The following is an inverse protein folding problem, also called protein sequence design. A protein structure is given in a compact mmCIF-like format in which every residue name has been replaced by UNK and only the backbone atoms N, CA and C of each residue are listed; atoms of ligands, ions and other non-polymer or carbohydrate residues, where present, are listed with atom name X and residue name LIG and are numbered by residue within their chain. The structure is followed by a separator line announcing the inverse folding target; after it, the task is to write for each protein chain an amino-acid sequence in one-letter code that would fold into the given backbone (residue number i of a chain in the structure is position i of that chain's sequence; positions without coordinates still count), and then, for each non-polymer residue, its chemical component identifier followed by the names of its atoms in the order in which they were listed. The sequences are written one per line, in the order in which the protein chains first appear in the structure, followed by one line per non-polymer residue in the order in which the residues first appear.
data_IF_579935808209
#
_entry.id   IF_579935808209
#
_cell.length_a   1.000
_cell.length_b   1.000
_cell.length_c   1.000
_cell.angle_alpha   90.00
_cell.angle_beta   90.00
_cell.angle_gamma   90.00
#
_symmetry.space_group_name_H-M   'P 1'
#
loop_
_entity.id
_entity.type
_entity.pdbx_description
1 polymer ?
#
# COMPACT_ATOMS: atom_id res chain seq x y z
N UNK A 1 -25.31 21.95 -20.33
CA UNK A 1 -24.63 21.65 -20.15
C UNK A 1 -23.70 21.19 -19.27
N UNK A 2 -23.19 19.60 -19.77
CA UNK A 2 -22.84 18.94 -19.01
C UNK A 2 -21.32 19.64 -18.28
N UNK A 3 -21.18 19.63 -17.02
CA UNK A 3 -20.07 20.17 -16.54
C UNK A 3 -19.19 19.03 -16.11
N UNK A 4 -18.07 19.11 -17.30
CA UNK A 4 -17.19 17.68 -16.51
C UNK A 4 -16.42 18.16 -15.79
N UNK A 5 -17.54 17.06 -15.07
CA UNK A 5 -16.63 16.82 -13.41
C UNK A 5 -15.26 16.14 -13.37
N UNK A 6 -13.76 17.47 -13.23
CA UNK A 6 -13.07 16.53 -12.84
C UNK A 6 -12.75 15.90 -11.24
N UNK A 7 -13.03 15.06 -11.59
CA UNK A 7 -12.56 14.19 -10.39
C UNK A 7 -10.88 13.95 -9.94
N UNK A 8 -10.39 15.26 -9.40
CA UNK A 8 -9.19 14.85 -9.13
C UNK A 8 -8.69 13.79 -8.08
N UNK A 9 -7.48 13.48 -8.97
CA UNK A 9 -6.63 11.86 -8.22
C UNK A 9 -6.22 12.39 -6.44
N UNK A 10 -6.54 11.60 -5.73
CA UNK A 10 -6.16 11.83 -4.13
C UNK A 10 -4.76 11.87 -4.49
N UNK A 11 -3.85 12.63 -3.44
CA UNK A 11 -2.29 12.81 -3.19
C UNK A 11 -1.68 12.46 -2.12
N UNK A 12 -0.60 12.09 -2.46
CA UNK A 12 0.45 11.54 -1.42
C UNK A 12 0.28 13.09 0.01
N UNK A 13 0.19 12.75 1.17
CA UNK A 13 0.05 13.42 2.11
C UNK A 13 -1.36 14.45 2.41
N UNK A 14 -1.69 13.99 2.08
CA UNK A 14 -3.68 14.24 2.04
C UNK A 14 -4.35 12.94 2.59
N UNK A 15 -5.50 13.52 3.16
CA UNK A 15 -6.51 13.04 4.05
C UNK A 15 -7.28 11.84 3.08
N UNK A 16 -7.13 10.20 3.38
CA UNK A 16 -7.52 9.30 2.31
C UNK A 16 -9.19 9.84 2.33
N UNK A 17 -10.07 9.92 1.00
CA UNK A 17 -11.31 10.14 0.99
C UNK A 17 -11.96 9.55 1.63
N UNK A 18 -12.85 9.85 2.06
CA UNK A 18 -14.08 8.58 3.13
C UNK A 18 -15.06 8.31 2.25
N UNK A 19 -15.73 7.04 2.67
CA UNK A 19 -16.29 6.50 2.26
C UNK A 19 -17.28 5.39 2.83
N UNK A 20 -18.37 4.82 2.43
CA UNK A 20 -18.87 3.45 3.39
C UNK A 20 -19.60 2.70 2.29
N UNK A 21 -18.81 1.56 2.20
CA UNK A 21 -19.14 0.09 1.26
C UNK A 21 -19.47 -0.82 1.60
N UNK A 22 -20.46 -1.52 1.38
CA UNK A 22 -20.26 -3.53 1.22
C UNK A 22 -19.30 -3.50 0.95
N UNK A 23 -18.89 -4.72 1.54
CA UNK A 23 -18.02 -5.64 1.11
C UNK A 23 -18.47 -7.12 1.46
N UNK A 24 -17.02 -7.96 1.15
CA UNK A 24 -17.44 -9.54 2.08
C UNK A 24 -17.21 -9.95 3.25
N UNK A 25 -17.00 -9.14 4.10
CA UNK A 25 -17.12 -9.04 5.42
C UNK A 25 -18.29 -8.05 5.85
N UNK A 26 -19.10 -7.77 5.60
CA UNK A 26 -19.93 -6.87 6.05
C UNK A 26 -20.03 -5.03 5.47
N UNK A 27 -20.55 -4.61 6.24
CA UNK A 27 -20.55 -2.66 5.52
C UNK A 27 -19.14 -1.88 6.73
N UNK A 28 -18.47 -1.72 5.71
CA UNK A 28 -16.92 -0.76 6.12
C UNK A 28 -17.70 1.10 5.99
N UNK A 29 -16.76 1.40 7.22
CA UNK A 29 -16.82 2.83 6.99
C UNK A 29 -15.42 3.30 7.14
N UNK A 30 -14.83 4.41 6.03
CA UNK A 30 -13.29 3.99 5.58
C UNK A 30 -13.11 5.53 5.63
N UNK A 31 -11.85 5.90 5.76
CA UNK A 31 -11.00 5.31 6.68
C UNK A 31 -10.75 4.88 7.95
N UNK A 32 -12.29 5.69 8.81
CA UNK A 32 -12.40 5.82 9.87
C UNK A 32 -11.92 4.35 10.64
N UNK A 33 -12.85 3.61 9.96
CA UNK A 33 -12.65 2.06 10.90
C UNK A 33 -11.28 1.65 11.19
N UNK A 34 -10.10 2.15 10.03
CA UNK A 34 -9.22 2.03 10.43
C UNK A 34 -7.88 2.72 10.73
N UNK A 35 -8.20 3.88 12.07
CA UNK A 35 -7.86 3.96 12.59
C UNK A 35 -6.76 3.49 13.47
N UNK A 36 -5.51 3.84 14.06
CA UNK A 36 -4.37 3.34 14.23
C UNK A 36 -3.50 2.16 13.71
N UNK A 37 -4.00 1.92 12.54
CA UNK A 37 -3.46 0.62 11.39
C UNK A 37 -3.03 1.39 10.33
N UNK A 38 -2.13 0.79 9.46
CA UNK A 38 -1.71 0.73 8.32
C UNK A 38 -2.91 0.42 7.33
N UNK A 39 -3.09 0.59 6.02
CA UNK A 39 -3.97 0.50 5.31
C UNK A 39 -3.63 -0.01 3.41
N UNK A 40 -3.28 -1.09 3.11
CA UNK A 40 -2.97 -1.06 1.87
C UNK A 40 -4.82 -1.21 1.16
N UNK A 41 -5.48 0.01 0.64
CA UNK A 41 -6.74 -0.09 -0.45
C UNK A 41 -6.20 -0.60 -1.58
N UNK A 42 -6.51 -1.04 -2.43
CA UNK A 42 -6.22 -1.73 -3.53
C UNK A 42 -7.51 -2.32 -4.59
N UNK A 43 -7.12 -2.08 -6.26
CA UNK A 43 -8.43 -2.70 -6.67
C UNK A 43 -7.73 -3.50 -7.86
N UNK A 44 -8.96 -4.32 -8.76
CA UNK A 44 -8.84 -4.86 -9.36
C UNK A 44 -9.57 -5.00 -10.87
N UNK A 45 -9.65 -5.23 -11.54
CA UNK A 45 -10.25 -5.23 -12.99
C UNK A 45 -11.68 -5.72 -12.93
N UNK A 46 -11.46 -6.76 -13.08
CA UNK A 46 -12.47 -7.74 -12.72
C UNK A 46 -12.44 -9.21 -11.95
N UNK A 47 -13.71 -9.78 -11.40
CA UNK A 47 -13.53 -10.90 -10.95
C UNK A 47 -13.46 -12.48 -11.89
N UNK A 48 -13.17 -13.34 -11.60
CA UNK A 48 -12.71 -14.27 -12.18
C UNK A 48 -11.53 -14.31 -13.49
N UNK A 49 -10.60 -13.47 -13.54
CA UNK A 49 -9.92 -12.97 -14.38
C UNK A 49 -8.68 -13.74 -13.83
N UNK A 50 -7.49 -14.09 -14.78
CA UNK A 50 -6.37 -14.95 -14.28
C UNK A 50 -5.50 -14.22 -13.55
N UNK A 51 -5.13 -12.91 -13.77
CA UNK A 51 -3.94 -11.72 -13.46
C UNK A 51 -4.37 -11.54 -11.74
N UNK A 52 -5.97 -11.38 -11.77
CA UNK A 52 -6.65 -10.52 -10.72
C UNK A 52 -6.60 -12.04 -9.74
N UNK A 53 -6.69 -13.21 -10.05
CA UNK A 53 -6.47 -14.10 -9.24
C UNK A 53 -5.20 -15.05 -8.72
N UNK A 54 -4.02 -14.67 -9.13
CA UNK A 54 -2.73 -14.64 -8.99
C UNK A 54 -2.73 -13.44 -8.03
N UNK A 55 -3.01 -12.34 -8.17
CA UNK A 55 -3.33 -11.25 -7.16
C UNK A 55 -3.48 -11.66 -5.60
N UNK A 56 -4.83 -11.83 -5.78
CA UNK A 56 -5.23 -12.14 -4.63
C UNK A 56 -5.02 -13.67 -3.93
N UNK A 57 -4.41 -14.20 -4.40
CA UNK A 57 -4.13 -15.65 -4.19
C UNK A 57 -2.38 -15.01 -3.27
N UNK A 58 -2.02 -14.53 -3.91
CA UNK A 58 -0.43 -13.59 -3.87
C UNK A 58 -0.85 -12.95 -2.16
N UNK A 59 -1.79 -12.03 -2.49
CA UNK A 59 -2.34 -10.95 -0.79
C UNK A 59 -3.09 -12.17 0.02
N UNK A 60 -3.28 -13.02 -0.20
CA UNK A 60 -3.84 -13.91 0.89
C UNK A 60 -2.81 -14.30 1.44
N UNK A 61 -2.13 -14.71 1.04
CA UNK A 61 -0.72 -16.22 1.62
C UNK A 61 0.58 -14.50 2.06
N UNK A 62 0.82 -13.60 1.60
CA UNK A 62 1.00 -12.40 2.49
C UNK A 62 0.72 -11.72 3.48
N UNK A 63 -0.70 -12.02 3.40
CA UNK A 63 -1.79 -11.38 4.89
C UNK A 63 -0.95 -11.23 6.17
N UNK A 64 -0.46 -12.61 6.56
CA UNK A 64 -0.19 -12.96 8.00
C UNK A 64 1.19 -11.55 7.99
N UNK A 65 1.75 -11.80 6.88
CA UNK A 65 2.99 -10.69 7.15
C UNK A 65 2.93 -8.61 7.40
N UNK A 66 1.96 -8.67 6.41
CA UNK A 66 1.07 -7.44 6.64
C UNK A 66 0.83 -7.26 8.01
N UNK A 67 -0.46 -8.21 8.86
CA UNK A 67 -0.77 -8.12 10.00
C UNK A 67 0.18 -8.15 10.98
N UNK A 68 1.03 -8.46 10.92
CA UNK A 68 2.61 -8.49 11.66
C UNK A 68 2.94 -6.91 11.43
N UNK A 69 2.66 -6.22 10.73
CA UNK A 69 3.24 -4.45 10.59
C UNK A 69 2.10 -4.00 10.88
N UNK A 70 1.19 -3.97 11.21
CA UNK A 70 -0.16 -3.97 11.94
C UNK A 70 -0.95 -2.95 10.42
N UNK A 71 -1.16 -3.63 9.18
CA UNK A 71 -1.33 -3.34 7.76
C UNK A 71 -2.54 -4.15 7.99
N UNK A 72 -3.90 -3.23 7.20
CA UNK A 72 -5.09 -4.19 6.88
C UNK A 72 -4.68 -3.90 5.15
N UNK A 73 -5.44 -5.29 4.82
CA UNK A 73 -5.66 -5.27 2.83
C UNK A 73 -7.23 -5.11 2.96
N UNK A 74 -7.77 -3.74 2.41
CA UNK A 74 -8.73 -4.00 1.30
C UNK A 74 -8.63 -3.84 -0.02
N UNK A 75 -9.42 -4.90 -0.77
CA UNK A 75 -9.83 -4.88 -2.12
C UNK A 75 -11.05 -4.13 -2.56
N UNK A 76 -10.90 -3.96 -3.99
CA UNK A 76 -12.18 -2.97 -4.54
C UNK A 76 -12.07 -3.65 -6.07
N UNK A 77 -13.44 -3.90 -6.32
CA UNK A 77 -14.04 -3.99 -8.01
C UNK A 77 -15.22 -3.21 -8.67
N UNK A 78 -15.14 -3.39 -9.42
CA UNK A 78 -17.02 -2.87 -9.71
C UNK A 78 -18.05 -4.06 -10.31
N UNK A 79 -17.42 -5.31 -9.74
CA UNK A 79 -18.56 -6.61 -9.63
C UNK A 79 -19.24 -6.42 -8.17
N UNK A 80 -20.38 -7.31 -8.86
CA UNK A 80 -21.13 -7.70 -7.24
C UNK A 80 -21.05 -8.31 -6.18
N UNK A 81 -21.60 -8.41 -5.11
CA UNK A 81 -20.64 -9.20 -3.97
C UNK A 81 -21.07 -10.36 -4.19
N UNK A 82 -22.23 -10.73 -4.68
CA UNK A 82 -22.26 -12.42 -5.03
C UNK A 82 -21.17 -13.14 -5.79
N UNK A 83 -21.36 -12.08 -6.81
CA UNK A 83 -19.75 -12.37 -7.71
C UNK A 83 -18.21 -12.59 -7.14
N UNK A 84 -18.25 -11.89 -6.00
CA UNK A 84 -16.76 -11.77 -5.19
C UNK A 84 -17.06 -13.16 -4.47
N UNK A 85 -18.47 -13.62 -3.58
CA UNK A 85 -18.38 -14.36 -3.04
C UNK A 85 -17.53 -16.12 -4.03
N UNK A 86 -18.85 -15.91 -5.01
CA UNK A 86 -18.41 -17.06 -5.69
C UNK A 86 -16.71 -16.96 -6.05
N UNK A 87 -16.34 -16.40 -6.62
CA UNK A 87 -14.76 -16.15 -6.83
C UNK A 87 -13.81 -16.16 -5.64
N UNK A 88 -14.01 -15.75 -4.58
CA UNK A 88 -13.09 -16.44 -3.72
C UNK A 88 -13.10 -17.55 -3.22
N UNK A 89 -14.55 -18.07 -3.28
CA UNK A 89 -14.69 -19.69 -2.91
C UNK A 89 -14.39 -20.55 -4.39
N UNK A 90 -14.01 -20.09 -5.43
CA UNK A 90 -13.74 -20.76 -6.19
C UNK A 90 -11.77 -20.47 -6.18
N UNK A 91 -11.54 -20.02 -6.06
CA UNK A 91 -10.06 -19.22 -5.32
C UNK A 91 -9.62 -20.65 -4.58
N UNK A 92 -10.53 -20.73 -2.99
CA UNK A 92 -10.10 -21.78 -1.98
C UNK A 92 -10.25 -23.02 -2.44
N UNK A 93 -11.50 -23.33 -3.43
CA UNK A 93 -11.52 -24.73 -3.95
C UNK A 93 -10.95 -25.04 -4.89
N UNK A 94 -10.21 -24.20 -5.66
CA UNK A 94 -10.27 -25.10 -7.24
C UNK A 94 -8.89 -24.52 -7.59
N UNK A 95 -8.46 -23.15 -7.83
CA UNK A 95 -6.88 -22.89 -8.05
C UNK A 95 -6.15 -23.23 -7.35
N UNK A 96 -5.43 -23.32 -8.13
CA UNK A 96 -3.74 -23.59 -7.60
C UNK A 96 -2.59 -22.50 -8.56
N UNK A 97 -1.59 -22.06 -8.07
CA UNK A 97 -0.98 -20.98 -8.69
C UNK A 97 0.63 -20.83 -7.71
N UNK A 98 1.68 -21.16 -8.49
CA UNK A 98 2.88 -21.37 -7.67
C UNK A 98 2.90 -22.04 -7.01
N UNK A 99 2.72 -23.55 -6.91
CA UNK A 99 2.46 -24.21 -5.31
C UNK A 99 1.22 -23.40 -3.99
N UNK A 100 0.99 -22.46 -4.42
CA UNK A 100 -0.09 -21.97 -3.49
C UNK A 100 -1.71 -22.53 -3.99
N UNK A 101 -2.15 -23.25 -2.79
CA UNK A 101 -3.90 -24.25 -3.17
C UNK A 101 -4.31 -23.84 -1.46
N UNK A 102 -5.83 -24.12 -1.87
CA UNK A 102 -6.46 -24.13 -0.63
C UNK A 102 -5.96 -22.72 0.12
N UNK A 103 -6.31 -21.40 -0.75
CA UNK A 103 -6.05 -20.39 -0.16
C UNK A 103 -7.25 -19.59 0.21
N UNK A 104 -7.45 -19.43 1.49
CA UNK A 104 -8.83 -18.56 2.08
C UNK A 104 -8.16 -16.89 1.67
N UNK A 105 -8.85 -15.69 1.10
CA UNK A 105 -8.77 -14.67 1.04
C UNK A 105 -9.80 -14.11 2.30
N UNK A 106 -9.36 -13.69 2.85
CA UNK A 106 -10.06 -13.28 4.76
C UNK A 106 -9.84 -11.83 5.01
N UNK A 107 -9.33 -10.87 3.86
CA UNK A 107 -9.59 -9.54 3.76
C UNK A 107 -10.97 -8.76 2.72
N UNK A 108 -11.78 -7.88 3.60
CA UNK A 108 -12.01 -7.41 2.83
C UNK A 108 -12.26 -7.05 1.01
N UNK A 109 -13.31 -7.16 0.29
CA UNK A 109 -13.29 -7.09 -1.05
C UNK A 109 -14.85 -6.18 -1.09
N UNK A 110 -14.44 -4.75 -1.58
CA UNK A 110 -15.62 -3.58 -1.99
C UNK A 110 -15.86 -4.16 -3.21
N UNK A 111 -17.38 -4.42 -2.72
CA UNK A 111 -18.69 -3.92 -4.01
C UNK A 111 -18.63 -2.51 -4.46
N UNK A 112 -18.23 -2.03 -5.77
CA UNK A 112 -18.64 -0.92 -6.05
C UNK A 112 -19.26 -0.42 -7.49
N UNK A 113 -20.49 -1.14 -7.76
CA UNK A 113 -20.99 -1.60 -9.23
C UNK A 113 -21.30 -0.65 -9.25
N UNK A 114 -21.41 0.84 -8.43
CA UNK A 114 -22.02 2.50 -8.83
C UNK A 114 -20.59 3.27 -9.37
N UNK A 115 -19.63 2.03 -9.45
CA UNK A 115 -17.73 2.97 -10.04
C UNK A 115 -17.53 4.32 -8.72
N UNK A 116 -18.37 4.70 -7.58
CA UNK A 116 -18.15 5.62 -6.98
C UNK A 116 -16.57 6.24 -5.98
N UNK A 117 -16.34 4.69 -5.36
CA UNK A 117 -15.52 4.46 -4.76
C UNK A 117 -14.24 4.70 -6.21
N UNK A 118 -13.89 3.65 -6.96
CA UNK A 118 -12.93 3.84 -8.19
C UNK A 118 -12.89 5.56 -8.76
N UNK A 119 -13.90 6.06 -9.14
CA UNK A 119 -14.20 7.30 -9.42
C UNK A 119 -13.46 8.16 -8.77
N UNK A 120 -14.00 8.12 -7.21
CA UNK A 120 -13.10 8.94 -6.04
C UNK A 120 -11.51 8.69 -5.69
N UNK A 121 -11.32 7.52 -6.15
CA UNK A 121 -9.83 7.30 -5.76
C UNK A 121 -8.97 7.48 -6.80
N UNK A 122 -9.58 7.66 -8.65
CA UNK A 122 -9.08 7.68 -10.10
C UNK A 122 -8.67 6.72 -10.15
N UNK A 123 -9.03 5.29 -10.36
CA UNK A 123 -8.90 3.95 -10.30
C UNK A 123 -9.76 3.76 -11.78
N UNK A 124 -10.62 4.57 -12.41
CA UNK A 124 -10.96 4.49 -13.37
C UNK A 124 -10.01 5.28 -14.47
N UNK A 125 -9.49 4.91 -15.47
CA UNK A 125 -8.25 5.23 -16.26
C UNK A 125 -8.84 4.91 -17.56
N UNK A 126 -9.74 6.08 -18.20
CA UNK A 126 -10.58 5.66 -19.63
C UNK A 126 -9.68 5.57 -20.75
N UNK A 127 -8.38 5.55 -20.49
CA UNK A 127 -7.20 5.45 -22.03
C UNK A 127 -7.00 3.92 -21.83
N UNK A 128 -7.54 3.45 -20.98
CA UNK A 128 -7.45 2.12 -20.39
C UNK A 128 -8.68 1.28 -20.44
N UNK A 129 -9.49 1.73 -19.72
CA UNK A 129 -10.97 1.27 -19.29
C UNK A 129 -11.70 2.05 -18.99
N UNK A 130 -12.85 2.02 -19.11
CA UNK A 130 -14.26 2.82 -18.64
C UNK A 130 -14.98 2.36 -17.41
N UNK A 131 -14.85 0.55 -18.00
CA UNK A 131 -16.39 -0.10 -17.27
C UNK A 131 -15.15 -1.00 -15.99
N UNK A 132 -13.97 -0.93 -16.11
CA UNK A 132 -13.14 -1.35 -14.98
C UNK A 132 -12.13 -0.70 -14.18
N UNK A 133 -11.51 -0.84 -12.77
CA UNK A 133 -10.83 -0.35 -12.29
C UNK A 133 -9.43 -0.71 -13.13
N UNK A 134 -8.70 0.15 -13.05
CA UNK A 134 -6.99 -0.14 -13.03
C UNK A 134 -6.45 -0.92 -12.05
N UNK A 135 -5.18 -1.35 -11.98
CA UNK A 135 -4.32 -1.84 -10.51
C UNK A 135 -4.07 -1.06 -9.93
N UNK A 136 -4.73 -0.46 -9.24
CA UNK A 136 -4.39 1.06 -8.12
C UNK A 136 -3.65 0.02 -7.31
N UNK A 137 -3.14 0.70 -6.22
CA UNK A 137 -2.62 0.73 -4.98
C UNK A 137 -2.37 1.81 -4.27
N UNK A 138 -3.38 2.08 -2.87
CA UNK A 138 -2.97 3.21 -2.21
C UNK A 138 -2.74 2.66 -0.48
N UNK A 139 -1.27 3.26 -0.41
CA UNK A 139 -0.74 2.68 1.15
C UNK A 139 -1.09 4.24 1.80
N UNK A 140 -1.91 3.90 2.84
CA UNK A 140 -2.58 4.86 3.71
C UNK A 140 -1.94 4.24 5.54
N UNK A 141 -1.74 5.55 6.18
CA UNK A 141 -1.04 5.48 7.31
C UNK A 141 -2.49 5.62 8.54
N UNK A 142 -1.82 5.17 9.80
CA UNK A 142 -2.81 4.78 10.88
C UNK A 142 -3.73 6.44 11.16
N UNK A 143 -2.89 7.40 10.63
CA UNK A 143 -3.67 8.66 10.86
C UNK A 143 -4.70 8.99 9.64
N UNK A 144 -4.95 8.09 8.64
CA UNK A 144 -5.33 8.53 7.28
C UNK A 144 -4.84 9.20 6.24
N UNK A 145 -3.73 9.17 6.46
CA UNK A 145 -2.92 10.04 5.03
C UNK A 145 -2.27 9.04 4.18
N UNK A 146 -2.31 9.42 3.04
CA UNK A 146 -1.94 9.05 1.63
C UNK A 146 -0.11 8.57 1.70
N UNK A 147 0.08 7.57 1.57
CA UNK A 147 1.74 7.88 2.07
C UNK A 147 2.15 7.28 0.48
N UNK A 148 1.77 6.65 -0.35
CA UNK A 148 2.40 6.19 -1.48
C UNK A 148 0.90 5.40 -2.25
N UNK A 149 1.10 5.64 -3.51
CA UNK A 149 -0.11 5.56 -4.60
C UNK A 149 0.75 4.61 -5.86
N UNK A 150 0.59 3.69 -6.27
CA UNK A 150 0.89 2.73 -7.89
C UNK A 150 -0.57 2.68 -8.65
N UNK A 151 0.44 2.50 -9.30
CA UNK A 151 -1.30 2.56 -10.74
C UNK A 151 -0.15 1.24 -11.78
N UNK A 152 -0.81 0.27 -12.09
CA UNK A 152 -0.51 -0.67 -12.76
C UNK A 152 -1.94 -0.62 -14.06
N UNK A 153 -1.75 -1.18 -15.29
CA UNK A 153 -2.52 -1.38 -16.05
C UNK A 153 -3.00 -2.75 -16.01
N UNK A 154 -4.00 -3.08 -16.93
CA UNK A 154 -4.86 -4.28 -16.82
C UNK A 154 -4.17 -5.12 -16.79
N UNK A 155 -2.84 -5.37 -17.79
CA UNK A 155 -2.04 -6.26 -18.32
C UNK A 155 -0.92 -6.74 -17.47
N UNK A 156 -0.61 -6.16 -16.20
CA UNK A 156 0.77 -5.80 -15.38
C UNK A 156 0.25 -6.36 -14.43
N UNK A 157 0.39 -7.67 -14.07
CA UNK A 157 0.04 -8.36 -12.54
C UNK A 157 1.75 -7.23 -11.45
N UNK A 158 0.94 -7.21 -10.14
CA UNK A 158 1.64 -6.20 -9.15
C UNK A 158 2.77 -7.12 -8.65
N UNK A 159 4.04 -6.37 -8.29
CA UNK A 159 4.88 -7.13 -7.06
C UNK A 159 4.28 -7.00 -6.01
N UNK A 160 3.92 -7.85 -5.04
CA UNK A 160 3.62 -8.02 -3.46
C UNK A 160 4.96 -7.69 -2.82
N UNK A 161 5.97 -7.86 -3.08
CA UNK A 161 7.11 -7.50 -2.30
C UNK A 161 7.77 -5.95 -2.34
N UNK A 162 7.58 -5.73 -3.32
CA UNK A 162 7.38 -4.47 -3.27
C UNK A 162 6.49 -3.84 -2.34
N UNK A 163 4.97 -4.08 -2.32
CA UNK A 163 4.32 -3.51 -1.50
C UNK A 163 4.44 -3.69 0.09
N UNK A 164 4.95 -4.74 0.50
CA UNK A 164 5.38 -4.98 1.65
C UNK A 164 6.05 -4.52 2.03
N UNK A 165 7.78 -4.39 0.84
CA UNK A 165 9.13 -3.40 1.24
C UNK A 165 8.47 -1.56 1.61
N UNK A 166 7.25 -1.61 0.47
CA UNK A 166 6.94 -0.11 0.98
C UNK A 166 6.38 0.33 2.05
N UNK A 167 5.86 -1.01 2.76
CA UNK A 167 4.98 -0.36 4.58
C UNK A 167 6.10 -0.61 5.47
N UNK A 168 7.00 -1.43 5.51
CA UNK A 168 7.96 -1.69 5.52
C UNK A 168 9.27 -0.24 5.77
N UNK A 169 9.14 0.62 4.59
CA UNK A 169 10.60 1.59 4.48
C UNK A 169 9.41 2.85 5.25
N UNK A 170 8.37 2.78 4.69
CA UNK A 170 7.53 4.01 5.91
C UNK A 170 7.31 3.80 6.84
N UNK A 171 7.57 2.45 7.54
CA UNK A 171 7.41 2.31 9.18
C UNK A 171 8.29 2.62 9.81
N UNK A 172 10.00 2.66 8.53
CA UNK A 172 10.85 2.23 9.05
C UNK A 172 11.36 4.20 9.37
N UNK A 173 11.08 4.41 8.18
CA UNK A 173 11.02 6.00 8.17
C UNK A 173 10.34 6.90 9.36
N UNK A 174 9.49 6.19 9.28
CA UNK A 174 8.26 7.47 10.56
C UNK A 174 8.84 7.09 12.02
N UNK A 175 9.89 5.75 12.40
CA UNK A 175 9.80 5.06 13.86
C UNK A 175 11.29 5.43 13.82
N UNK A 176 12.17 5.80 13.04
CA UNK A 176 13.41 5.73 12.99
C UNK A 176 14.07 7.30 13.08
N UNK A 177 13.08 8.40 12.28
CA UNK A 177 13.13 9.89 11.70
C UNK A 177 14.25 9.83 10.77
N UNK A 178 13.78 8.91 9.98
CA UNK A 178 15.19 8.85 8.80
C UNK A 178 14.11 8.75 7.09
N UNK A 179 15.24 8.97 6.17
CA UNK A 179 15.39 8.54 5.04
C UNK A 179 15.00 6.93 4.43
N UNK A 180 14.99 6.44 3.36
CA UNK A 180 15.04 5.16 2.90
C UNK A 180 15.98 5.36 1.33
N UNK A 181 17.31 5.10 1.19
CA UNK A 181 17.62 5.16 -0.28
C UNK A 181 17.29 4.44 -1.09
N UNK A 182 17.40 4.80 -2.57
CA UNK A 182 17.10 3.65 -3.65
C UNK A 182 17.34 2.58 -3.03
N UNK A 183 16.20 1.09 -3.77
CA UNK A 183 16.21 -0.31 -3.51
C UNK A 183 16.46 -0.38 -2.28
N UNK A 184 16.00 0.66 -1.05
CA UNK A 184 16.39 0.22 0.01
C UNK A 184 15.66 -1.10 1.14
N UNK A 185 16.56 -2.57 1.65
CA UNK A 185 15.49 -3.40 2.06
C UNK A 185 15.87 -2.56 3.97
N UNK A 186 15.20 -3.88 4.61
CA UNK A 186 15.43 -3.91 6.41
C UNK A 186 16.92 -4.18 6.43
N UNK A 187 18.32 -3.76 6.88
CA UNK A 187 19.24 -4.09 7.54
C UNK A 187 20.39 -2.63 6.34
N UNK A 188 19.73 -2.42 5.22
CA UNK A 188 20.47 -1.64 4.29
C UNK A 188 20.88 -0.28 4.67
N UNK A 189 21.74 0.72 5.09
CA UNK A 189 22.02 2.10 5.42
C UNK A 189 20.95 2.84 5.22
N UNK A 190 20.75 3.91 6.18
CA UNK A 190 19.65 4.44 6.01
C UNK A 190 20.45 6.21 5.81
N UNK A 191 19.09 6.96 5.12
CA UNK A 191 19.96 7.98 4.94
C UNK A 191 19.29 9.26 6.28
N UNK A 192 20.63 10.04 6.65
CA UNK A 192 19.77 11.22 7.95
C UNK A 192 18.95 12.16 7.22
N UNK A 193 18.06 13.01 8.07
CA UNK A 193 17.43 13.81 6.97
C UNK A 193 18.69 15.30 6.75
N UNK A 194 17.73 15.85 5.77
CA UNK A 194 19.29 16.50 5.26
C UNK A 194 19.63 18.53 5.94
N UNK A 195 20.44 19.04 6.14
CA UNK A 195 20.78 20.07 7.27
C UNK A 195 19.69 20.55 6.63
N UNK A 196 19.33 21.41 8.19
CA UNK A 196 17.66 22.82 7.59
C UNK A 196 18.54 23.75 7.56
N UNK A 197 20.44 24.03 8.27
CA UNK A 197 20.84 25.29 8.16
C UNK A 197 22.21 25.35 7.85
N UNK A 198 23.10 26.25 7.88
CA UNK A 198 24.39 26.09 7.26
C UNK A 198 25.05 26.07 8.82
N UNK A 199 24.63 26.22 10.14
CA UNK A 199 25.58 25.60 11.31
C UNK A 199 25.30 24.05 11.54
N UNK A 200 24.40 23.25 11.05
CA UNK A 200 24.10 22.23 11.23
C UNK A 200 24.82 21.41 9.90
N UNK A 201 25.16 22.16 8.77
CA UNK A 201 25.69 21.48 7.73
C UNK A 201 27.23 21.44 8.25
N UNK A 202 27.56 22.76 9.14
CA UNK A 202 29.62 22.50 9.12
C UNK A 202 28.99 21.45 10.22
N UNK A 203 28.35 20.89 11.24
CA UNK A 203 28.63 20.15 12.16
C UNK A 203 28.56 18.74 11.74
N UNK A 204 27.66 18.32 10.90
CA UNK A 204 27.93 17.16 9.73
C UNK A 204 29.25 17.17 9.63
N UNK A 205 29.80 17.94 9.17
CA UNK A 205 31.33 17.73 8.31
C UNK A 205 32.25 17.52 9.01
N UNK A 206 32.31 18.16 10.33
CA UNK A 206 32.83 18.53 11.39
C UNK A 206 32.89 17.10 12.65
N UNK A 207 32.17 15.49 11.97
CA UNK A 207 31.90 14.50 12.60
C UNK A 207 31.32 14.48 13.92
N UNK A 208 30.12 15.51 14.14
CA UNK A 208 29.61 15.48 15.73
C UNK A 208 28.20 15.08 15.90
N UNK A 209 28.34 14.03 14.89
CA UNK A 209 26.91 12.73 14.86
C UNK A 209 27.63 11.74 14.73
N UNK A 210 27.29 11.15 16.16
CA UNK A 210 27.73 9.49 16.19
C UNK A 210 27.19 8.38 15.31
N UNK A 211 28.17 7.80 14.73
CA UNK A 211 27.10 6.98 14.02
C UNK A 211 26.95 6.87 12.69
N UNK A 212 27.30 8.64 12.20
CA UNK A 212 26.57 8.90 10.74
C UNK A 212 28.05 9.23 10.23
N UNK A 213 27.53 8.20 8.95
CA UNK A 213 28.94 9.04 7.74
C UNK A 213 28.38 10.02 6.93
N UNK A 214 28.84 11.17 6.47
CA UNK A 214 29.33 12.10 5.51
C UNK A 214 29.90 11.92 4.39
N UNK A 215 29.50 12.05 3.32
CA UNK A 215 30.34 12.12 2.13
C UNK A 215 30.38 13.42 1.88
N UNK A 216 28.92 14.13 2.11
CA UNK A 216 29.18 16.01 2.09
C UNK A 216 28.02 15.75 2.64
N UNK A 217 27.92 17.35 3.37
CA UNK A 217 26.84 18.11 4.74
C UNK A 217 25.74 17.45 3.63
N UNK A 218 25.12 17.16 3.35
CA UNK A 218 24.01 16.82 2.36
C UNK A 218 23.50 15.48 2.26
N UNK A 219 25.08 14.79 2.69
CA UNK A 219 24.64 13.06 1.92
C UNK A 219 24.91 12.26 2.48
N UNK A 220 24.55 11.94 4.11
CA UNK A 220 24.82 11.48 5.36
C UNK A 220 23.93 10.04 5.42
N UNK A 221 24.06 8.61 6.02
CA UNK A 221 23.76 7.53 6.08
C UNK A 221 24.45 7.62 7.46
N UNK A 222 23.70 6.28 8.04
CA UNK A 222 24.01 5.42 9.34
C UNK A 222 23.44 4.15 8.99
N UNK A 223 24.28 3.12 9.75
CA UNK A 223 23.79 1.93 10.36
C UNK A 223 22.44 1.92 10.71
N UNK A 224 21.62 0.61 9.90
CA UNK A 224 20.18 -0.01 10.96
C UNK A 224 20.58 -0.95 10.89
N UNK A 225 20.44 -2.01 12.05
CA UNK A 225 20.90 -3.11 11.80
C UNK A 225 19.34 -4.03 11.66
N UNK A 226 19.05 -4.90 10.46
CA UNK A 226 17.85 -5.48 10.46
C UNK A 226 17.07 -5.96 11.76
N UNK A 227 17.65 -6.64 12.51
CA UNK A 227 17.00 -7.01 13.42
C UNK A 227 15.81 -5.96 14.42
N UNK A 228 16.81 -4.66 14.94
CA UNK A 228 16.41 -3.73 15.22
C UNK A 228 14.91 -2.97 14.15
N UNK A 229 15.30 -3.01 12.89
CA UNK A 229 14.22 -2.88 11.60
C UNK A 229 13.13 -3.10 12.04
N UNK A 230 13.34 -4.34 12.04
CA UNK A 230 11.92 -5.51 12.13
C UNK A 230 11.13 -5.80 13.46
N UNK A 231 12.14 -5.40 14.42
CA UNK A 231 11.44 -5.07 15.76
C UNK A 231 10.82 -3.97 16.24
N UNK A 232 11.27 -3.37 15.46
CA UNK A 232 10.86 -1.60 16.03
C UNK A 232 9.39 -1.52 15.34
N UNK A 233 9.34 -2.04 13.81
CA UNK A 233 8.26 -2.14 12.92
C UNK A 233 7.39 -2.87 12.91
N UNK A 234 7.59 -3.92 13.61
CA UNK A 234 6.47 -5.24 13.77
C UNK A 234 5.32 -4.57 15.04
N UNK A 235 4.25 -5.18 14.86
CA UNK A 235 2.98 -4.94 16.15
C UNK A 235 3.80 -5.61 17.17
N UNK A 236 3.57 -4.65 18.69
CA UNK A 236 3.41 -4.87 19.75
C UNK A 236 2.48 -5.26 20.28
#
# INVERSE_FOLDING_TARGET
MDQNEVTTMPRIGEKAPAFKAVTTQGEIDFPKQYEGSWVILFSHPADFTPVCTSEFMTFATLEPKFAELNCKLVGLSVDGLYSHIAWLRTIKEKIEYKGMKDVEVTFPLIEDITMEVAKKYGMIQPGEATTKAVRAVFVIDPKGIIRTIIYYPLSLGRNFDELLRVVQALKTADEFSIATPADWRPGDDVIVPTAGSCGVAKDRMDGKQEGVECKDWFFCTKKLDKEKVLSAIVKK
#
